data_IF_596274822159
#
_entry.id   IF_596274822159
#
_cell.length_a   1.000
_cell.length_b   1.000
_cell.length_c   1.000
_cell.angle_alpha   90.00
_cell.angle_beta   90.00
_cell.angle_gamma   90.00
#
_symmetry.space_group_name_H-M   'P 1'
#
loop_
_entity.id
_entity.type
_entity.pdbx_description
1 polymer ?
#
# COMPACT_ATOMS: atom_id res chain seq x y z
N UNK A 1 1.65 -23.82 -9.36
CA UNK A 1 1.24 -23.32 -7.86
C UNK A 1 1.82 -22.36 -7.65
N UNK A 2 0.89 -21.09 -8.64
CA UNK A 2 1.16 -19.64 -8.26
C UNK A 2 1.60 -19.41 -6.71
N UNK A 3 2.35 -19.01 -6.26
CA UNK A 3 2.38 -18.23 -5.26
C UNK A 3 2.31 -16.31 -4.93
N UNK A 4 0.85 -16.37 -4.74
CA UNK A 4 0.66 -14.93 -5.13
C UNK A 4 1.07 -14.14 -3.86
N UNK A 5 2.15 -13.52 -4.08
CA UNK A 5 3.11 -12.67 -3.24
C UNK A 5 2.50 -11.76 -2.76
N UNK A 6 2.85 -11.38 -1.29
CA UNK A 6 2.34 -10.03 -0.61
C UNK A 6 3.54 -8.81 -0.67
N UNK A 7 3.60 -8.36 -1.48
CA UNK A 7 4.59 -7.37 -1.47
C UNK A 7 5.06 -6.71 -0.33
N UNK A 8 6.04 -5.87 0.69
CA UNK A 8 5.73 -5.03 1.45
C UNK A 8 5.93 -3.80 0.61
N UNK A 9 5.31 -3.29 1.15
CA UNK A 9 4.61 -1.85 0.52
C UNK A 9 5.36 -0.56 1.19
N UNK A 10 5.61 -0.42 2.84
CA UNK A 10 6.32 0.61 3.21
C UNK A 10 6.39 0.24 4.92
N UNK A 11 7.33 0.84 5.81
CA UNK A 11 7.50 0.75 7.03
C UNK A 11 6.48 1.88 7.57
N UNK A 12 5.83 1.43 8.26
CA UNK A 12 4.54 1.89 9.21
C UNK A 12 5.62 3.61 9.58
N UNK A 13 6.26 3.65 10.38
CA UNK A 13 7.02 4.60 11.32
C UNK A 13 7.60 5.91 10.25
N UNK A 14 8.21 5.17 9.16
CA UNK A 14 8.80 6.11 8.27
C UNK A 14 7.72 7.21 6.79
N UNK A 15 6.70 5.93 6.60
CA UNK A 15 5.28 6.52 6.28
C UNK A 15 5.01 7.52 6.77
N UNK A 16 4.69 7.65 8.42
CA UNK A 16 3.56 8.70 9.18
C UNK A 16 5.18 9.71 9.15
N UNK A 17 6.07 9.57 9.35
CA UNK A 17 7.28 11.27 9.50
C UNK A 17 7.34 11.22 7.97
N UNK A 18 7.02 10.56 7.16
CA UNK A 18 6.57 11.44 5.69
C UNK A 18 5.59 12.59 5.83
N UNK A 19 4.53 11.55 6.19
CA UNK A 19 3.14 12.25 6.02
C UNK A 19 3.00 13.31 7.14
N UNK A 20 3.74 13.91 7.77
CA UNK A 20 3.86 14.96 8.88
C UNK A 20 4.47 15.97 8.04
N UNK A 21 4.93 16.05 6.90
CA UNK A 21 5.24 16.73 6.06
C UNK A 21 4.41 17.74 5.60
N UNK A 22 4.14 18.86 5.34
CA UNK A 22 3.24 19.75 4.65
C UNK A 22 2.77 19.45 3.15
N UNK A 23 1.45 19.32 2.96
CA UNK A 23 1.37 18.66 1.61
C UNK A 23 1.88 18.01 1.16
N UNK A 24 2.07 16.58 1.87
CA UNK A 24 3.12 15.25 1.30
C UNK A 24 1.71 14.66 0.37
N UNK A 25 2.21 13.90 -0.14
CA UNK A 25 1.54 12.85 -1.42
C UNK A 25 2.53 11.30 -1.30
N UNK A 26 1.69 9.86 -0.93
CA UNK A 26 2.28 9.36 -0.92
C UNK A 26 1.80 8.67 -2.21
N UNK A 27 2.14 8.22 -3.22
CA UNK A 27 1.96 7.01 -4.16
C UNK A 27 2.39 6.55 -4.91
N UNK A 28 2.16 4.99 -4.66
CA UNK A 28 2.37 3.81 -5.56
C UNK A 28 2.98 3.93 -6.93
N UNK A 29 3.91 4.16 -7.58
CA UNK A 29 4.24 3.61 -8.82
C UNK A 29 4.45 2.31 -9.45
N UNK A 30 3.25 1.73 -9.32
CA UNK A 30 3.29 0.39 -10.43
C UNK A 30 4.13 0.08 -12.02
N UNK A 31 4.47 -0.95 -11.92
CA UNK A 31 5.25 -1.26 -13.31
C UNK A 31 5.06 -2.01 -13.64
N UNK A 32 4.15 -3.12 -14.01
CA UNK A 32 3.93 -4.33 -14.98
C UNK A 32 4.69 -4.92 -16.40
N UNK A 33 4.53 -5.95 -16.41
CA UNK A 33 4.78 -6.21 -17.64
C UNK A 33 3.38 -7.29 -18.53
N UNK A 34 2.58 -6.84 -18.98
CA UNK A 34 1.45 -8.57 -19.39
C UNK A 34 1.94 -8.89 -20.45
N UNK A 35 1.32 -10.49 -20.45
CA UNK A 35 1.50 -11.48 -21.62
C UNK A 35 1.81 -11.21 -22.68
N UNK A 36 1.11 -10.35 -23.47
CA UNK A 36 1.74 -9.45 -24.78
C UNK A 36 3.40 -8.57 -24.41
N UNK A 37 4.30 -8.79 -23.96
CA UNK A 37 5.10 -8.19 -23.48
C UNK A 37 5.06 -6.68 -23.51
N UNK A 38 3.94 -5.88 -23.29
CA UNK A 38 3.46 -4.64 -23.23
C UNK A 38 3.67 -4.29 -21.64
N UNK A 39 4.45 -2.87 -21.47
CA UNK A 39 4.72 -2.03 -20.08
C UNK A 39 3.61 -1.67 -20.01
N UNK A 40 2.72 -1.95 -18.36
CA UNK A 40 1.53 -1.43 -17.44
C UNK A 40 1.90 -0.48 -16.66
N UNK A 41 1.68 1.04 -16.60
CA UNK A 41 2.15 1.60 -15.33
C UNK A 41 0.84 2.50 -15.04
N UNK A 42 1.07 2.58 -13.52
CA UNK A 42 -0.21 2.84 -13.00
C UNK A 42 0.61 3.77 -11.37
N UNK A 43 0.07 5.19 -11.46
CA UNK A 43 0.42 5.83 -10.02
C UNK A 43 -1.13 5.55 -9.34
N UNK A 44 -0.86 5.29 -8.47
CA UNK A 44 -2.02 4.34 -7.02
C UNK A 44 -1.85 5.36 -5.95
N UNK A 45 -2.75 5.85 -5.45
CA UNK A 45 -2.76 6.18 -3.90
C UNK A 45 -2.63 5.05 -3.47
N UNK A 46 -1.68 5.54 -2.05
CA UNK A 46 -2.18 4.57 -0.70
C UNK A 46 -3.15 4.10 -0.12
N UNK A 47 -4.06 5.55 0.12
CA UNK A 47 -6.00 5.38 0.29
C UNK A 47 -6.33 4.92 -0.71
N UNK A 48 -6.13 4.01 -2.23
CA UNK A 48 -7.02 3.56 -2.89
C UNK A 48 -7.61 1.82 -2.10
N UNK A 49 -8.90 2.53 -2.23
CA UNK A 49 -9.67 1.51 -1.19
C UNK A 49 -9.24 -0.06 -1.00
N UNK A 50 -9.12 -0.74 -2.14
CA UNK A 50 -9.57 -2.10 -2.44
C UNK A 50 -7.73 -2.46 -2.03
N UNK A 51 -6.65 -1.73 -2.12
CA UNK A 51 -5.38 -2.27 -2.07
C UNK A 51 -5.62 -1.63 -0.16
N UNK A 52 -5.65 -0.65 -0.05
CA UNK A 52 -5.93 0.20 1.66
C UNK A 52 -6.59 -1.18 2.51
N UNK A 53 -7.67 -1.73 1.80
CA UNK A 53 -8.59 -2.76 2.73
C UNK A 53 -7.79 -4.35 3.20
N UNK A 54 -7.51 -4.51 1.95
CA UNK A 54 -6.84 -5.56 1.88
C UNK A 54 -5.30 -6.13 2.52
N UNK A 55 -4.60 -4.17 2.47
CA UNK A 55 -3.33 -4.70 3.29
C UNK A 55 -3.29 -5.35 4.67
N UNK A 56 -1.97 -5.48 4.85
CA UNK A 56 -1.73 -6.21 5.97
C UNK A 56 -0.90 -5.78 6.67
N UNK A 57 -0.34 -5.46 7.58
CA UNK A 57 0.23 -5.34 9.04
C UNK A 57 1.23 -6.36 9.65
N UNK A 58 2.48 -6.31 8.73
CA UNK A 58 3.48 -7.61 9.44
C UNK A 58 4.06 -6.77 10.55
N UNK A 59 4.35 -7.02 11.92
CA UNK A 59 5.28 -6.97 12.70
C UNK A 59 6.31 -7.37 12.61
N UNK A 60 7.50 -6.52 13.41
CA UNK A 60 8.48 -6.88 13.64
C UNK A 60 8.95 -7.73 14.96
N UNK A 61 9.71 -8.81 14.41
CA UNK A 61 9.77 -9.91 15.44
C UNK A 61 10.81 -9.22 16.56
N UNK A 62 10.12 -9.31 17.83
CA UNK A 62 10.52 -9.13 18.99
C UNK A 62 11.81 -7.98 19.12
N UNK A 63 11.78 -6.99 19.49
CA UNK A 63 12.75 -6.02 19.98
C UNK A 63 13.35 -4.53 19.74
N UNK A 64 12.66 -3.87 18.58
CA UNK A 64 12.29 -2.52 18.42
C UNK A 64 10.86 -1.77 18.50
N UNK A 65 10.68 -0.85 19.86
CA UNK A 65 9.13 -0.15 18.94
C UNK A 65 8.74 0.33 17.87
N UNK A 66 9.13 -0.76 16.83
CA UNK A 66 8.99 -0.42 15.60
C UNK A 66 7.29 -0.57 15.06
N UNK A 67 6.26 0.04 14.14
CA UNK A 67 5.47 -0.39 14.14
C UNK A 67 5.14 -1.29 13.40
N UNK A 68 6.06 -1.83 12.33
CA UNK A 68 5.72 -2.96 11.48
C UNK A 68 6.02 -2.47 9.99
N UNK A 69 5.27 -2.99 9.06
CA UNK A 69 5.85 -3.19 7.59
C UNK A 69 3.66 -3.16 7.00
N UNK A 70 3.44 -2.08 6.55
CA UNK A 70 2.09 -3.04 5.31
C UNK A 70 2.38 -3.46 4.50
N UNK A 71 1.89 -5.25 4.53
CA UNK A 71 2.20 -6.07 3.24
C UNK A 71 0.98 -5.76 2.51
N UNK A 72 0.94 -5.38 0.78
CA UNK A 72 0.13 -5.20 0.15
C UNK A 72 -0.49 -7.07 -0.06
N UNK A 73 -1.56 -6.82 -0.88
CA UNK A 73 -2.18 -7.85 -1.14
C UNK A 73 -1.30 -7.82 -3.00
N UNK A 74 -1.05 -8.80 -3.46
CA UNK A 74 -0.50 -8.99 -4.97
C UNK A 74 -1.28 -9.38 -5.62
N UNK A 75 -2.86 -9.93 -5.63
CA UNK A 75 -4.16 -9.72 -6.49
C UNK A 75 -4.31 -8.32 -6.66
N UNK A 76 -4.60 -7.52 -5.47
CA UNK A 76 -4.60 -6.27 -5.58
C UNK A 76 -4.10 -5.47 -6.74
N UNK A 77 -2.72 -5.25 -6.11
CA UNK A 77 -1.79 -4.74 -7.10
C UNK A 77 -1.55 -5.20 -8.67
N UNK A 78 -2.00 -6.51 -8.81
CA UNK A 78 -1.77 -6.81 -10.38
C UNK A 78 -3.01 -6.15 -11.41
N UNK A 79 -3.80 -6.42 -10.47
CA UNK A 79 -5.39 -5.63 -10.99
C UNK A 79 -5.16 -4.60 -11.10
N UNK A 80 -4.57 -3.42 -10.33
CA UNK A 80 -4.82 -2.22 -10.31
C UNK A 80 -3.57 -1.87 -11.45
N UNK A 81 -2.68 -2.69 -11.45
CA UNK A 81 -1.85 -2.31 -12.72
C UNK A 81 -2.25 -3.10 -14.15
N UNK A 82 -3.23 -3.52 -14.45
CA UNK A 82 -3.81 -4.05 -15.35
C UNK A 82 -5.09 -2.68 -15.63
N UNK A 83 -5.76 -2.18 -14.40
CA UNK A 83 -7.19 -1.73 -14.84
C UNK A 83 -6.79 -0.63 -13.84
N UNK A 84 -6.14 0.31 -13.67
CA UNK A 84 -6.12 1.27 -12.63
C UNK A 84 -7.46 2.13 -12.51
N UNK A 85 -7.58 2.26 -10.99
CA UNK A 85 -8.32 2.97 -10.01
C UNK A 85 -7.91 3.77 -9.08
N UNK A 86 -8.48 4.78 -8.54
CA UNK A 86 -7.69 5.56 -7.64
C UNK A 86 -9.54 6.12 -6.62
N UNK A 87 -10.12 4.83 -6.62
CA UNK A 87 -11.57 5.57 -5.79
C UNK A 87 -10.73 5.64 -4.11
N UNK A 88 -11.07 6.65 -3.84
CA UNK A 88 -10.93 6.98 -2.53
C UNK A 88 -12.21 7.21 -1.26
N UNK A 89 -11.95 6.66 -0.01
CA UNK A 89 -13.31 6.61 0.89
C UNK A 89 -12.37 7.33 1.96
N UNK A 90 -12.52 8.99 2.20
CA UNK A 90 -12.14 9.81 3.11
C UNK A 90 -12.37 9.11 4.45
N UNK A 91 -13.53 9.00 5.35
CA UNK A 91 -13.89 8.08 6.03
C UNK A 91 -12.97 6.64 6.37
N UNK A 92 -12.85 5.98 5.72
CA UNK A 92 -12.30 4.43 5.46
C UNK A 92 -10.69 5.13 5.51
N UNK A 93 -10.16 6.35 4.85
CA UNK A 93 -8.76 6.52 5.16
C UNK A 93 -8.36 7.13 6.43
N UNK A 94 -9.62 7.69 6.50
CA UNK A 94 -8.69 8.72 8.19
C UNK A 94 -9.13 7.59 8.96
N UNK A 95 -9.90 6.38 9.42
CA UNK A 95 -9.90 5.21 10.44
C UNK A 95 -8.48 4.30 9.98
N UNK A 96 -8.18 4.21 8.93
CA UNK A 96 -6.80 3.69 8.53
C UNK A 96 -5.77 4.14 9.02
N UNK A 97 -5.07 5.41 9.09
CA UNK A 97 -4.41 6.34 9.56
C UNK A 97 -4.88 6.68 10.57
N UNK A 98 -5.76 6.57 11.50
CA UNK A 98 -6.14 6.38 12.93
C UNK A 98 -5.68 5.46 13.36
N UNK A 99 -6.04 4.15 13.03
CA UNK A 99 -5.42 2.56 13.25
C UNK A 99 -3.59 2.71 13.11
N UNK A 100 -2.72 2.64 11.83
CA UNK A 100 -1.57 2.93 11.85
C UNK A 100 -0.88 3.79 13.01
N UNK A 101 -1.78 5.31 13.52
CA UNK A 101 -0.98 5.78 14.67
C UNK A 101 -0.81 5.22 16.02
N UNK A 102 -2.33 4.31 16.39
CA UNK A 102 -2.25 3.90 17.37
C UNK A 102 -1.62 2.47 17.85
N UNK A 103 -0.75 2.33 16.71
CA UNK A 103 0.00 0.65 17.28
C UNK A 103 0.78 1.03 17.54
#
# INVERSE_FOLDING_TARGET
MHLESNPKGYNIDKLLEFLMEPKSVFMFYFIGISDKKDIKQALISMFQRSLMKSSRISPHWSGKTARGTIQLNGEKVKRLVISPDNQINDKESREFMARLIDL
#
